data_IF_649310391657
#
_entry.id   IF_649310391657
#
_cell.length_a   1.000
_cell.length_b   1.000
_cell.length_c   1.000
_cell.angle_alpha   90.00
_cell.angle_beta   90.00
_cell.angle_gamma   90.00
#
_symmetry.space_group_name_H-M   'P 1'
#
loop_
_entity.id
_entity.type
_entity.pdbx_description
1 polymer ?
#
# COMPACT_ATOMS: atom_id res chain seq x y z
N UNK A 1 5.65 11.82 -3.23
CA UNK A 1 6.95 11.14 -4.13
C UNK A 1 5.63 10.19 -4.98
N UNK A 2 5.36 9.43 -4.28
CA UNK A 2 4.69 7.97 -4.62
C UNK A 2 3.77 8.12 -5.68
N UNK A 3 2.65 9.11 -4.67
CA UNK A 3 0.84 9.14 -5.23
C UNK A 3 1.18 10.14 -6.95
N UNK A 4 2.24 10.79 -6.90
CA UNK A 4 2.80 11.48 -8.27
C UNK A 4 2.99 10.57 -8.84
N UNK A 5 3.61 9.60 -9.03
CA UNK A 5 4.08 8.74 -9.91
C UNK A 5 3.20 7.35 -10.46
N UNK A 6 2.63 6.94 -9.30
CA UNK A 6 1.45 5.56 -9.17
C UNK A 6 0.02 6.36 -9.63
N UNK A 7 0.05 7.59 -9.16
CA UNK A 7 -1.68 7.84 -9.72
C UNK A 7 -2.00 8.60 -10.68
N UNK A 8 -0.50 9.55 -10.67
CA UNK A 8 -0.39 10.68 -11.41
C UNK A 8 0.32 10.48 -12.78
N UNK A 9 1.58 10.37 -13.11
CA UNK A 9 2.09 10.02 -14.25
C UNK A 9 1.78 8.50 -14.53
N UNK A 10 1.87 7.39 -14.04
CA UNK A 10 1.12 5.98 -14.67
C UNK A 10 -0.62 6.59 -15.30
N UNK A 11 -1.08 7.24 -14.14
CA UNK A 11 -2.05 7.16 -14.78
C UNK A 11 -2.50 7.52 -16.10
N UNK A 12 -1.74 8.71 -16.43
CA UNK A 12 -1.38 9.46 -17.73
C UNK A 12 -0.98 8.79 -18.67
N UNK A 13 -0.02 7.85 -18.41
CA UNK A 13 0.69 7.22 -19.35
C UNK A 13 -0.51 6.02 -20.43
N UNK A 14 -1.03 5.73 -18.75
CA UNK A 14 -2.48 4.46 -19.58
C UNK A 14 -3.78 5.13 -19.62
N UNK A 15 -3.98 6.21 -20.06
CA UNK A 15 -5.25 6.41 -20.62
C UNK A 15 -6.23 5.92 -21.59
N UNK A 16 -5.07 5.56 -22.90
CA UNK A 16 -5.68 4.59 -23.86
C UNK A 16 -5.73 3.24 -23.15
N UNK A 17 -5.61 2.73 -21.98
CA UNK A 17 -6.14 1.63 -21.12
C UNK A 17 -7.68 1.56 -20.63
N UNK A 18 -8.26 0.77 -20.47
CA UNK A 18 -9.64 0.57 -19.42
C UNK A 18 -9.03 0.97 -17.87
N UNK A 19 -9.94 1.69 -17.24
CA UNK A 19 -9.79 1.99 -15.73
C UNK A 19 -9.29 0.92 -15.37
N UNK A 20 -10.28 -0.54 -15.21
CA UNK A 20 -9.80 -1.51 -14.72
C UNK A 20 -8.52 -2.18 -14.74
N UNK A 21 -7.56 -2.14 -16.80
CA UNK A 21 -6.47 -2.07 -16.55
C UNK A 21 -5.12 -1.45 -15.89
N UNK A 22 -5.92 -0.22 -16.17
CA UNK A 22 -4.78 0.88 -15.71
C UNK A 22 -4.43 0.60 -14.23
N UNK A 23 -5.73 0.44 -13.42
CA UNK A 23 -5.70 -0.10 -11.89
C UNK A 23 -4.67 -1.45 -11.40
N UNK A 24 -5.52 -2.23 -11.69
CA UNK A 24 -4.78 -3.72 -11.76
C UNK A 24 -3.25 -3.62 -11.81
N UNK A 25 -2.61 -2.54 -13.32
CA UNK A 25 -1.13 -2.86 -13.47
C UNK A 25 -0.63 -1.80 -12.79
N UNK A 26 -1.28 -0.76 -12.34
CA UNK A 26 -0.59 0.64 -11.30
C UNK A 26 -0.32 -0.42 -10.11
N UNK A 27 -1.05 -1.10 -9.35
CA UNK A 27 -1.07 -1.94 -8.36
C UNK A 27 -0.11 -3.26 -8.45
N UNK A 28 0.08 -3.75 -9.72
CA UNK A 28 1.18 -4.91 -9.48
C UNK A 28 2.35 -3.80 -9.75
N UNK A 29 2.62 -2.73 -10.14
CA UNK A 29 4.19 -2.40 -10.31
C UNK A 29 4.12 -1.93 -8.73
N UNK A 30 3.52 -1.34 -8.13
CA UNK A 30 3.78 -0.59 -6.66
C UNK A 30 3.69 -2.17 -6.01
N UNK A 31 2.91 -3.53 -5.65
CA UNK A 31 3.37 -4.27 -5.34
C UNK A 31 4.61 -5.12 -5.27
N UNK A 32 5.31 -4.45 -6.88
CA UNK A 32 6.64 -5.15 -6.99
C UNK A 32 7.30 -4.39 -6.61
N UNK A 33 7.54 -3.18 -6.61
CA UNK A 33 8.26 -2.29 -5.88
C UNK A 33 8.75 -2.36 -4.68
N UNK A 34 7.83 -2.93 -3.46
CA UNK A 34 8.12 -3.18 -1.89
C UNK A 34 9.11 -4.24 -1.95
N UNK A 35 9.02 -4.96 -2.93
CA UNK A 35 10.34 -6.36 -3.00
C UNK A 35 11.10 -5.54 -2.09
N UNK A 36 11.63 -4.96 -2.83
CA UNK A 36 13.46 -3.92 -2.31
C UNK A 36 13.66 -3.61 -0.69
N UNK A 37 12.55 -3.48 -0.08
CA UNK A 37 13.04 -4.15 1.47
C UNK A 37 13.15 -5.28 1.83
N UNK A 38 12.17 -6.25 1.69
CA UNK A 38 12.76 -7.86 1.87
C UNK A 38 13.78 -8.34 0.97
N UNK A 39 14.18 -7.81 -0.08
CA UNK A 39 15.11 -8.16 -0.49
C UNK A 39 17.22 -7.71 0.08
N UNK A 40 16.71 -6.34 0.18
CA UNK A 40 17.76 -5.87 0.69
C UNK A 40 18.05 -6.57 2.05
N UNK A 41 17.28 -6.84 3.25
CA UNK A 41 17.30 -7.61 4.54
C UNK A 41 18.11 -8.76 4.30
N UNK A 42 17.29 -9.37 3.05
CA UNK A 42 18.19 -10.81 2.75
C UNK A 42 19.51 -10.44 1.90
N UNK A 43 19.96 -10.14 1.11
CA UNK A 43 21.38 -9.22 1.08
C UNK A 43 22.37 -9.07 1.65
N UNK A 44 21.76 -8.07 2.91
CA UNK A 44 22.67 -7.82 3.96
C UNK A 44 23.06 -8.75 5.22
N UNK A 45 22.07 -10.38 4.83
CA UNK A 45 22.26 -10.67 5.89
C UNK A 45 21.43 -10.87 6.81
N UNK A 46 20.82 -9.86 7.10
CA UNK A 46 19.94 -9.53 8.43
C UNK A 46 18.34 -9.94 8.44
N UNK A 47 18.40 -11.12 7.29
CA UNK A 47 16.98 -12.04 7.24
C UNK A 47 17.34 -13.12 6.37
N UNK A 48 16.72 -14.68 6.63
CA UNK A 48 16.73 -15.48 5.62
C UNK A 48 16.12 -15.74 4.18
N UNK A 49 16.49 -16.64 3.80
CA UNK A 49 15.48 -16.84 2.60
C UNK A 49 14.32 -17.46 2.65
N UNK A 50 13.92 -17.98 3.57
CA UNK A 50 12.36 -17.80 4.21
C UNK A 50 11.78 -16.35 4.30
N UNK A 51 12.16 -15.82 5.10
CA UNK A 51 11.89 -14.67 5.29
C UNK A 51 11.21 -13.90 4.16
N UNK A 52 12.33 -13.73 3.64
CA UNK A 52 12.56 -13.05 2.12
C UNK A 52 11.30 -13.42 0.95
N UNK A 53 10.82 -14.90 1.04
CA UNK A 53 9.87 -15.23 0.18
C UNK A 53 8.59 -15.10 1.29
N UNK A 54 8.23 -15.33 2.26
CA UNK A 54 7.08 -14.87 3.21
C UNK A 54 6.86 -13.45 3.22
N UNK A 55 8.01 -12.34 3.78
CA UNK A 55 7.76 -10.97 3.92
C UNK A 55 7.71 -10.74 2.38
N UNK A 56 8.34 -11.12 1.53
CA UNK A 56 8.15 -10.59 0.14
C UNK A 56 6.63 -10.66 -0.83
N UNK A 57 5.53 -11.91 -0.28
CA UNK A 57 4.50 -11.92 -0.83
C UNK A 57 3.53 -11.02 -0.07
N UNK A 58 3.89 -11.40 1.33
CA UNK A 58 3.29 -10.03 1.94
C UNK A 58 2.87 -8.50 2.10
N UNK A 59 4.23 -7.98 1.52
CA UNK A 59 4.54 -6.94 0.90
C UNK A 59 3.99 -6.60 -0.47
N UNK A 60 3.90 -7.32 -1.61
CA UNK A 60 3.29 -7.04 -3.16
C UNK A 60 2.06 -7.23 -2.70
N UNK A 61 0.86 -8.24 -1.86
CA UNK A 61 -0.28 -8.32 -1.51
C UNK A 61 -0.58 -6.77 -1.19
N UNK A 62 -0.03 -6.54 0.38
CA UNK A 62 -0.37 -5.40 0.92
C UNK A 62 -0.66 -3.97 0.49
N UNK A 63 1.00 -3.99 -0.10
CA UNK A 63 1.08 -2.77 -0.84
C UNK A 63 0.59 -3.03 -2.41
N UNK A 64 -0.47 -3.96 -3.27
CA UNK A 64 -1.02 -3.93 -4.01
C UNK A 64 -2.31 -3.49 -4.03
N UNK A 65 -2.59 -4.05 -2.95
CA UNK A 65 -4.20 -3.79 -1.88
C UNK A 65 -4.43 -2.52 -2.09
N UNK A 66 -3.28 -1.57 -1.06
CA UNK A 66 -3.31 -0.25 -0.79
C UNK A 66 -2.99 0.57 -2.08
N UNK A 67 -2.58 0.20 -3.28
CA UNK A 67 -2.43 1.20 -4.33
C UNK A 67 -3.99 0.79 -5.04
N UNK A 68 -4.60 0.06 -4.66
CA UNK A 68 -6.08 -0.30 -5.55
C UNK A 68 -7.08 1.30 -4.77
N UNK A 69 -6.52 0.84 -3.35
CA UNK A 69 -7.87 1.72 -2.42
C UNK A 69 -7.32 3.22 -2.88
N UNK A 70 -5.99 3.50 -2.85
CA UNK A 70 -5.55 4.68 -3.11
C UNK A 70 -6.05 5.29 -4.96
N UNK A 71 -5.60 4.34 -5.69
CA UNK A 71 -6.44 4.16 -6.93
C UNK A 71 -8.00 5.09 -7.26
N UNK A 72 -8.64 4.13 -6.29
CA UNK A 72 -9.79 4.58 -6.09
C UNK A 72 -10.62 5.84 -5.23
N UNK A 73 -9.38 6.03 -4.14
CA UNK A 73 -9.89 7.52 -3.65
C UNK A 73 -9.12 8.69 -5.13
N UNK A 74 -8.53 8.40 -5.51
CA UNK A 74 -8.12 9.38 -7.17
C UNK A 74 -9.61 9.09 -7.76
N UNK A 75 -10.19 8.09 -8.26
CA UNK A 75 -10.67 8.15 -8.82
C UNK A 75 -12.35 8.71 -8.88
N UNK A 76 -12.49 8.53 -7.43
CA UNK A 76 -13.54 9.27 -6.58
C UNK A 76 -13.54 10.77 -6.62
N UNK A 77 -12.42 11.26 -6.42
CA UNK A 77 -12.37 12.67 -6.11
C UNK A 77 -11.61 13.43 -7.27
N UNK A 78 -11.02 13.04 -7.99
CA UNK A 78 -10.07 13.88 -9.26
C UNK A 78 -8.76 14.37 -8.39
N UNK A 79 -7.96 13.93 -7.28
CA UNK A 79 -7.34 14.26 -6.44
C UNK A 79 -6.41 13.57 -5.74
N UNK A 80 -5.01 13.84 -6.30
CA UNK A 80 -3.83 13.00 -5.38
C UNK A 80 -3.93 13.25 -4.15
N UNK A 81 -4.54 14.46 -3.38
CA UNK A 81 -4.63 14.63 -1.77
C UNK A 81 -5.37 14.05 -0.75
N UNK A 82 -6.28 13.01 -1.44
CA UNK A 82 -6.89 12.01 -0.71
C UNK A 82 -6.13 11.21 -0.77
N UNK A 83 -5.37 10.26 -1.65
CA UNK A 83 -4.36 9.34 -1.68
C UNK A 83 -3.27 9.59 -0.70
N UNK A 84 -2.77 10.89 -1.14
CA UNK A 84 -1.77 11.11 -0.13
C UNK A 84 -1.94 11.48 1.51
N UNK A 85 -3.08 11.65 1.34
CA UNK A 85 -3.60 12.28 3.13
C UNK A 85 -3.60 10.58 4.08
N UNK A 86 -4.20 9.98 3.22
CA UNK A 86 -4.51 8.39 3.52
C UNK A 86 -3.30 7.56 3.59
N UNK A 87 -2.32 8.06 2.89
CA UNK A 87 -1.07 6.90 2.83
C UNK A 87 -0.01 7.98 3.91
N UNK A 88 -0.42 9.04 4.17
CA UNK A 88 0.59 9.54 5.27
C UNK A 88 0.02 9.13 6.25
N UNK A 89 -1.15 9.32 7.00
CA UNK A 89 -1.88 8.79 7.91
C UNK A 89 -1.89 7.18 8.59
N UNK A 90 -1.73 6.23 7.25
CA UNK A 90 -0.95 5.36 7.02
C UNK A 90 -0.08 5.00 7.81
N UNK A 91 1.26 5.81 7.36
CA UNK A 91 2.34 5.38 7.80
C UNK A 91 2.49 5.73 9.33
N UNK A 92 1.87 7.35 9.60
CA UNK A 92 1.97 8.05 10.94
C UNK A 92 1.56 6.74 12.17
N UNK A 93 0.40 6.03 11.70
CA UNK A 93 -0.28 5.46 12.61
C UNK A 93 0.78 4.15 12.92
N UNK A 94 1.06 3.50 11.75
CA UNK A 94 2.06 2.34 12.05
C UNK A 94 3.59 2.79 12.64
N UNK A 95 3.71 4.03 12.43
CA UNK A 95 5.23 4.03 12.94
C UNK A 95 4.93 4.71 14.68
N UNK A 96 4.04 5.81 14.96
CA UNK A 96 3.69 6.20 16.00
C UNK A 96 3.23 5.46 17.02
N UNK A 97 1.88 4.74 16.18
CA UNK A 97 1.20 4.14 17.42
C UNK A 97 1.71 2.99 17.76
N UNK A 98 2.61 2.85 18.15
CA UNK A 98 3.00 1.82 18.89
C UNK A 98 2.82 1.50 20.60
N UNK A 99 2.09 -0.07 20.52
CA UNK A 99 1.45 -0.51 21.97
C UNK A 99 2.43 -1.05 22.79
N UNK A 100 3.72 -0.85 22.99
CA UNK A 100 4.87 -1.54 23.33
C UNK A 100 5.49 -0.73 24.58
N UNK A 101 5.75 -1.02 25.57
CA UNK A 101 6.79 -0.70 26.56
C UNK A 101 8.05 -0.37 25.75
N UNK A 102 8.92 0.83 26.38
CA UNK A 102 10.21 1.23 26.03
C UNK A 102 10.92 0.06 26.00
N UNK A 103 11.67 -1.01 24.88
CA UNK A 103 12.65 -1.73 24.49
C UNK A 103 12.03 -2.84 23.91
N UNK A 104 10.35 -2.86 23.69
CA UNK A 104 10.30 -4.61 23.98
C UNK A 104 9.83 -4.37 22.20
N UNK A 105 9.91 -5.69 21.59
CA UNK A 105 9.49 -5.86 19.65
C UNK A 105 7.98 -6.43 19.36
N UNK A 106 7.47 -4.91 19.36
CA UNK A 106 5.45 -4.98 18.73
C UNK A 106 5.75 -6.51 18.20
N UNK A 107 5.35 -7.41 18.35
CA UNK A 107 5.74 -8.76 17.59
C UNK A 107 3.61 -8.77 16.76
N UNK A 108 3.37 -8.08 17.42
CA UNK A 108 1.52 -8.15 16.74
C UNK A 108 1.34 -7.02 15.80
N UNK A 109 2.41 -6.26 14.88
CA UNK A 109 2.63 -4.64 14.53
C UNK A 109 1.88 -4.99 13.06
N UNK A 110 2.42 -5.94 12.68
CA UNK A 110 2.40 -6.24 11.27
C UNK A 110 0.70 -6.10 11.18
N UNK A 111 -0.58 -7.73 12.18
CA UNK A 111 -1.44 -7.33 12.32
C UNK A 111 -2.29 -6.35 12.30
N UNK A 112 -1.80 -5.16 13.48
CA UNK A 112 -2.23 -4.60 13.91
C UNK A 112 -2.53 -3.65 12.66
N UNK A 113 -1.68 -3.48 11.77
CA UNK A 113 -1.65 -2.58 10.06
C UNK A 113 -2.59 -3.45 9.00
N UNK A 114 -2.72 -4.57 9.51
CA UNK A 114 -3.51 -5.42 8.07
C UNK A 114 -4.80 -5.47 8.94
N UNK A 115 -5.14 -5.16 9.97
CA UNK A 115 -6.46 -4.79 10.44
C UNK A 115 -6.94 -3.37 10.17
N UNK A 116 -6.45 -2.49 10.15
CA UNK A 116 -6.66 -1.01 9.88
C UNK A 116 -6.81 -0.66 8.19
N UNK A 117 -5.63 -1.62 7.40
CA UNK A 117 -5.88 -1.42 6.72
C UNK A 117 -6.99 -1.88 5.44
N UNK A 118 -7.74 -3.12 5.84
CA UNK A 118 -8.26 -3.83 5.66
C UNK A 118 -9.87 -3.15 6.12
N UNK A 119 -10.09 -2.24 7.08
CA UNK A 119 -10.93 -1.96 7.30
C UNK A 119 -11.23 -0.43 6.65
N UNK A 120 -9.96 0.08 6.30
CA UNK A 120 -9.78 1.59 5.65
C UNK A 120 -10.41 1.09 3.99
N UNK A 121 -9.82 0.49 3.48
CA UNK A 121 -10.38 -0.57 2.16
C UNK A 121 -11.41 -0.79 1.96
N UNK A 122 -12.22 -1.18 3.00
CA UNK A 122 -13.91 -1.50 2.86
C UNK A 122 -14.25 -0.20 3.28
N UNK A 123 -13.89 0.85 3.85
CA UNK A 123 -14.80 1.87 3.44
C UNK A 123 -14.71 2.48 2.81
N UNK A 124 -13.46 2.34 2.18
CA UNK A 124 -12.95 3.24 0.65
C UNK A 124 -13.90 2.63 -0.47
N UNK A 125 -14.10 1.42 -0.05
CA UNK A 125 -14.69 0.65 -1.54
C UNK A 125 -16.34 0.60 -1.38
N UNK A 126 -16.68 1.11 0.05
CA UNK A 126 -17.95 1.37 0.47
C UNK A 126 -18.49 2.63 -0.43
N UNK A 127 -17.77 3.37 -0.31
CA UNK A 127 -17.95 4.82 -0.96
C UNK A 127 -17.99 4.92 -2.30
N UNK A 128 -16.83 3.92 -2.98
CA UNK A 128 -16.67 3.90 -4.30
C UNK A 128 -18.19 3.25 -5.30
N UNK A 129 -19.04 2.76 -4.30
CA UNK A 129 -19.92 1.99 -4.86
C UNK A 129 -21.33 2.45 -4.82
N UNK A 130 -21.04 3.41 -3.34
CA UNK A 130 -21.86 4.86 -3.66
C UNK A 130 -22.00 5.71 -4.78
N UNK A 131 -20.99 5.68 -5.28
CA UNK A 131 -20.57 7.58 -6.13
C UNK A 131 -20.60 6.79 -7.29
N UNK A 132 -20.59 5.33 -7.59
CA UNK A 132 -20.84 4.71 -9.47
C UNK A 132 -21.70 3.80 -9.34
#
# INVERSE_FOLDING_TARGET
>A
MEEGVFRGLFTKILEGLSYRKSLFFIAFLFGIWHLVMPFRDFLQGESSLTNLIVMGIGYVILAGMMSIKWSLLYKMTGSLWFGLGDHFFNNLASNLVHVVSNSEADSLQIVRILLWQLLSFAIVLWGYQKKN
#
